data_IF_533155842023
#
_entry.id   IF_533155842023
#
_cell.length_a   1.000
_cell.length_b   1.000
_cell.length_c   1.000
_cell.angle_alpha   90.00
_cell.angle_beta   90.00
_cell.angle_gamma   90.00
#
_symmetry.space_group_name_H-M   'P 1'
#
loop_
_entity.id
_entity.type
_entity.pdbx_description
1 polymer ?
#
# COMPACT_ATOMS: atom_id res chain seq x y z
N UNK A 1 -0.81 41.89 -9.08
CA UNK A 1 -1.11 41.50 -8.37
C UNK A 1 0.35 40.58 -8.41
N UNK A 2 1.40 40.45 -7.17
CA UNK A 2 2.25 39.27 -7.05
C UNK A 2 1.58 38.43 -6.33
N UNK A 3 1.93 37.07 -6.82
CA UNK A 3 1.21 35.98 -6.08
C UNK A 3 2.18 35.63 -4.98
N UNK A 4 1.29 34.96 -3.81
CA UNK A 4 1.37 34.87 -2.45
C UNK A 4 2.51 33.90 -2.18
N UNK A 5 2.93 33.44 -3.84
CA UNK A 5 4.10 32.32 -3.62
C UNK A 5 5.14 32.92 -3.60
N UNK A 6 5.18 34.01 -5.03
CA UNK A 6 6.45 34.99 -5.36
C UNK A 6 7.26 35.54 -3.91
N UNK A 7 5.65 36.55 -3.08
CA UNK A 7 6.14 37.46 -1.42
C UNK A 7 6.72 36.41 -1.00
N UNK A 8 6.01 34.96 -0.77
CA UNK A 8 6.59 33.97 -0.20
C UNK A 8 8.16 33.76 -0.16
N UNK A 9 8.28 33.35 -1.69
CA UNK A 9 9.79 32.99 -1.56
C UNK A 9 10.99 34.42 -1.55
N UNK A 10 10.67 35.94 -1.37
CA UNK A 10 10.89 36.78 -1.37
C UNK A 10 11.23 36.83 0.67
N UNK A 11 11.29 35.73 0.88
CA UNK A 11 11.09 35.76 2.94
C UNK A 11 12.33 35.10 3.39
N UNK A 12 12.97 36.34 3.57
CA UNK A 12 15.30 35.59 4.30
C UNK A 12 14.77 35.09 5.28
N UNK A 13 13.95 34.79 5.87
CA UNK A 13 13.64 34.22 6.91
C UNK A 13 13.26 32.91 6.96
N UNK A 14 13.01 32.14 6.08
CA UNK A 14 12.74 31.37 5.43
C UNK A 14 13.35 30.30 4.13
N UNK A 15 15.04 30.87 3.91
CA UNK A 15 15.83 30.08 3.46
C UNK A 15 16.08 28.54 4.03
N UNK A 16 16.53 28.20 4.90
CA UNK A 16 16.75 26.94 5.73
C UNK A 16 14.85 26.40 5.66
N UNK A 17 14.21 26.71 5.41
CA UNK A 17 13.07 26.06 5.37
C UNK A 17 13.22 25.69 3.54
N UNK A 18 13.18 26.35 2.93
CA UNK A 18 13.15 26.52 1.12
C UNK A 18 14.20 25.15 0.78
N UNK A 19 15.36 25.20 1.73
CA UNK A 19 16.38 24.59 1.40
C UNK A 19 15.95 22.98 1.73
N UNK A 20 15.28 23.03 3.05
CA UNK A 20 14.90 21.79 3.38
C UNK A 20 13.73 21.04 2.39
N UNK A 21 12.72 21.86 1.95
CA UNK A 21 11.58 21.07 1.07
C UNK A 21 12.32 21.28 -0.45
N UNK A 22 13.31 21.56 -0.64
CA UNK A 22 13.94 21.67 -2.01
C UNK A 22 14.04 19.88 -2.50
N UNK A 23 14.73 19.22 -1.38
CA UNK A 23 15.62 17.94 -1.67
C UNK A 23 13.55 16.83 -1.64
N UNK A 24 12.84 17.99 -1.87
CA UNK A 24 11.74 16.60 -1.61
C UNK A 24 10.63 16.48 -2.99
N UNK A 25 9.60 15.90 -3.26
CA UNK A 25 8.90 15.38 -4.32
C UNK A 25 8.29 16.63 -4.95
N UNK A 26 8.12 17.07 -6.03
CA UNK A 26 7.13 18.62 -6.31
C UNK A 26 5.62 18.34 -5.77
N UNK A 27 5.45 16.98 -5.16
CA UNK A 27 4.00 17.32 -4.71
C UNK A 27 3.84 17.66 -2.90
N UNK A 28 5.40 17.18 -2.47
CA UNK A 28 5.43 17.00 -1.22
C UNK A 28 5.75 18.63 -1.25
N UNK A 29 6.75 19.23 -1.77
CA UNK A 29 7.06 20.64 -1.68
C UNK A 29 5.87 21.80 -1.80
N UNK A 30 4.76 21.49 -2.91
CA UNK A 30 3.58 22.23 -3.32
C UNK A 30 2.52 21.99 -2.10
N UNK A 31 2.46 20.61 -1.39
CA UNK A 31 1.29 20.47 -0.19
C UNK A 31 2.00 21.58 0.94
N UNK A 32 3.43 21.55 1.27
CA UNK A 32 4.23 22.07 2.54
C UNK A 32 4.23 23.50 2.13
N UNK A 33 4.18 24.20 1.08
CA UNK A 33 4.08 25.37 0.61
C UNK A 33 2.31 25.64 1.20
N UNK A 34 1.73 25.27 0.60
CA UNK A 34 0.36 25.39 0.89
C UNK A 34 0.09 25.52 2.32
N UNK A 35 0.22 24.76 2.85
CA UNK A 35 0.10 24.16 4.80
C UNK A 35 0.80 25.61 5.60
N UNK A 36 1.73 25.82 5.11
CA UNK A 36 2.97 27.19 5.47
C UNK A 36 2.05 28.64 5.31
N UNK A 37 1.37 28.66 4.25
CA UNK A 37 0.85 29.53 3.71
C UNK A 37 -0.53 29.55 4.41
N UNK A 38 -1.31 28.25 4.98
CA UNK A 38 -2.50 28.42 5.97
C UNK A 38 -1.92 28.62 6.94
N UNK A 39 -0.63 28.62 7.41
CA UNK A 39 -0.04 29.25 8.96
C UNK A 39 0.08 30.19 9.35
N UNK A 40 0.28 31.21 8.22
CA UNK A 40 0.58 32.70 7.87
C UNK A 40 -0.41 33.25 7.94
N UNK A 41 -1.09 33.18 6.53
CA UNK A 41 -2.97 33.73 6.70
C UNK A 41 -3.57 33.56 8.06
N UNK A 42 -3.55 32.44 8.69
CA UNK A 42 -4.24 32.05 10.03
C UNK A 42 -3.75 33.47 11.28
N UNK A 43 -2.60 33.58 11.44
CA UNK A 43 -1.96 35.01 11.69
C UNK A 43 -1.96 35.97 11.92
N UNK A 44 -2.72 35.89 10.43
CA UNK A 44 -3.02 37.72 9.63
C UNK A 44 -1.35 37.99 9.64
N UNK A 45 -0.20 37.11 9.22
CA UNK A 45 1.03 37.38 8.95
C UNK A 45 1.41 38.32 7.90
N UNK A 46 2.29 39.04 7.26
CA UNK A 46 2.93 39.00 6.23
C UNK A 46 3.77 37.90 5.52
N UNK A 47 3.92 37.94 4.11
CA UNK A 47 4.60 36.59 3.49
C UNK A 47 6.20 37.20 3.50
N UNK A 48 6.28 38.24 3.36
CA UNK A 48 7.67 38.58 3.00
C UNK A 48 8.22 38.36 4.65
N UNK A 49 7.37 38.88 5.60
CA UNK A 49 7.96 39.89 7.20
C UNK A 49 7.92 38.21 8.26
N UNK A 50 7.22 37.38 7.79
CA UNK A 50 6.76 36.27 8.58
C UNK A 50 7.86 35.76 9.09
N UNK A 51 8.48 35.66 10.33
CA UNK A 51 9.57 35.02 10.76
C UNK A 51 8.62 33.95 11.59
N UNK A 52 9.29 32.73 11.71
CA UNK A 52 9.07 31.25 11.88
C UNK A 52 9.66 31.37 13.72
N UNK A 53 10.52 32.50 14.04
CA UNK A 53 11.23 31.78 15.30
C UNK A 53 10.50 33.02 16.16
N UNK A 54 9.06 33.75 15.75
CA UNK A 54 7.68 34.28 16.50
C UNK A 54 6.98 33.03 17.25
N UNK A 55 7.18 31.82 16.18
CA UNK A 55 5.99 30.63 16.48
C UNK A 55 6.42 29.88 17.79
N UNK A 56 5.01 29.50 18.40
CA UNK A 56 5.53 29.35 19.87
C UNK A 56 4.29 27.98 20.40
N UNK A 57 4.79 27.52 21.73
CA UNK A 57 3.02 26.75 21.86
C UNK A 57 1.88 26.98 22.22
N UNK A 58 1.86 28.32 22.18
CA UNK A 58 0.36 28.68 22.22
C UNK A 58 -0.12 29.40 20.54
N UNK A 59 0.72 29.82 19.79
CA UNK A 59 0.67 29.73 18.30
C UNK A 59 -0.16 28.35 17.67
N UNK A 60 0.87 27.54 18.39
CA UNK A 60 0.87 25.96 17.52
C UNK A 60 -0.45 25.40 18.16
N UNK A 61 -1.05 25.40 19.58
CA UNK A 61 -2.18 25.32 19.88
C UNK A 61 -3.59 25.58 19.55
N UNK A 62 -3.12 27.26 19.23
CA UNK A 62 -4.24 28.16 18.42
C UNK A 62 -4.77 27.40 17.48
N UNK A 63 -4.04 26.92 16.63
CA UNK A 63 -3.78 27.18 15.13
C UNK A 63 -4.38 25.30 15.36
N UNK A 64 -4.09 24.64 15.94
CA UNK A 64 -4.58 23.43 15.69
C UNK A 64 -5.91 23.67 16.16
N UNK A 65 -6.26 23.87 17.43
CA UNK A 65 -7.54 23.94 17.89
C UNK A 65 -8.61 24.46 17.08
N UNK A 66 -8.33 25.39 16.32
CA UNK A 66 -9.12 26.44 15.44
C UNK A 66 -9.61 25.46 14.12
N UNK A 67 -8.69 24.73 13.93
CA UNK A 67 -8.42 24.31 12.36
C UNK A 67 -9.28 22.59 12.75
N UNK A 68 -9.20 22.44 14.08
CA UNK A 68 -9.63 20.79 14.16
C UNK A 68 -11.24 21.29 14.26
N UNK A 69 -11.81 22.38 14.18
CA UNK A 69 -13.78 22.41 13.81
C UNK A 69 -13.87 22.19 12.45
N UNK A 70 -12.83 21.86 11.61
CA UNK A 70 -13.57 22.06 9.87
C UNK A 70 -12.28 20.65 8.97
N UNK A 71 -11.67 20.32 10.29
CA UNK A 71 -10.73 19.85 9.27
C UNK A 71 -10.54 18.16 9.72
N UNK A 72 -10.13 17.16 8.66
CA UNK A 72 -10.04 15.87 9.33
C UNK A 72 -8.23 15.77 10.32
N UNK A 73 -8.45 14.60 10.84
CA UNK A 73 -7.07 14.83 11.35
C UNK A 73 -5.97 14.52 10.86
N UNK A 74 -5.80 13.76 9.52
CA UNK A 74 -4.50 13.95 8.61
C UNK A 74 -4.51 15.42 8.17
N UNK A 75 -5.07 16.23 8.09
CA UNK A 75 -5.20 17.36 7.52
C UNK A 75 -4.30 18.22 8.90
N UNK A 76 -4.94 18.14 9.95
CA UNK A 76 -4.23 18.53 11.23
C UNK A 76 -2.82 17.91 11.49
N UNK A 77 -2.45 16.73 11.36
CA UNK A 77 -1.13 16.71 11.18
C UNK A 77 0.14 16.78 10.08
N UNK A 78 -0.80 17.24 9.42
CA UNK A 78 0.73 17.61 8.12
C UNK A 78 0.29 19.33 8.81
N UNK A 79 -0.25 19.86 9.63
CA UNK A 79 0.03 21.80 10.01
C UNK A 79 0.78 20.85 11.06
N UNK A 80 0.74 20.12 11.54
CA UNK A 80 1.53 19.73 12.92
C UNK A 80 3.24 19.12 12.48
N UNK A 81 2.77 18.95 11.11
CA UNK A 81 4.14 18.27 10.60
C UNK A 81 5.04 19.58 10.32
N UNK A 82 4.73 20.61 9.50
CA UNK A 82 4.99 21.63 9.46
C UNK A 82 5.56 22.67 10.42
N UNK A 83 4.72 22.80 11.67
CA UNK A 83 5.36 23.10 13.00
C UNK A 83 6.22 22.22 13.47
N UNK A 84 6.63 20.83 13.42
CA UNK A 84 7.78 20.50 13.31
C UNK A 84 8.91 20.55 13.21
N UNK A 85 8.41 20.51 11.32
CA UNK A 85 10.00 20.86 10.52
C UNK A 85 10.54 22.44 10.60
N UNK A 86 9.47 23.44 11.02
CA UNK A 86 10.11 24.52 11.88
C UNK A 86 10.93 24.79 13.19
N UNK A 87 9.97 23.75 14.08
CA UNK A 87 10.57 23.61 15.46
C UNK A 87 12.01 22.93 15.12
N UNK A 88 12.49 21.77 14.42
CA UNK A 88 13.38 21.40 13.98
C UNK A 88 14.79 22.40 13.58
N UNK A 89 14.20 23.49 12.42
CA UNK A 89 14.92 23.85 11.51
C UNK A 89 15.35 25.25 12.19
N UNK A 90 14.83 25.82 13.10
CA UNK A 90 14.55 27.02 13.83
C UNK A 90 14.84 26.81 15.73
N UNK A 91 15.22 25.46 16.16
CA UNK A 91 15.43 25.43 17.42
C UNK A 91 14.59 25.37 18.05
N UNK A 92 12.86 25.87 18.07
CA UNK A 92 11.50 25.82 18.29
C UNK A 92 11.41 25.03 19.70
N UNK A 93 10.61 25.84 20.82
CA UNK A 93 10.37 24.86 22.06
C UNK A 93 9.03 24.74 21.71
N UNK A 94 8.88 23.72 20.76
CA UNK A 94 7.43 23.93 20.52
C UNK A 94 6.88 22.47 20.78
N UNK A 95 6.25 21.60 21.63
CA UNK A 95 6.22 20.72 21.73
C UNK A 95 4.55 19.74 20.85
N UNK A 96 4.87 19.19 19.75
CA UNK A 96 4.02 18.61 18.64
C UNK A 96 3.33 17.29 19.18
N UNK A 97 2.38 17.41 18.94
CA UNK A 97 1.07 15.92 18.91
C UNK A 97 0.53 15.83 17.15
N UNK A 98 1.00 14.29 16.79
CA UNK A 98 0.46 13.84 15.79
C UNK A 98 -0.90 12.92 16.58
N UNK A 99 -2.10 13.53 15.78
CA UNK A 99 -3.49 12.79 16.27
C UNK A 99 -3.19 11.11 15.79
N UNK A 100 -3.50 10.12 16.66
CA UNK A 100 -3.75 8.96 16.07
C UNK A 100 -5.54 8.99 15.13
N UNK A 101 -4.95 8.12 13.95
CA UNK A 101 -5.77 7.78 12.86
C UNK A 101 -6.52 6.03 13.22
N UNK A 102 -7.75 5.90 13.47
CA UNK A 102 -8.22 4.60 13.25
C UNK A 102 -8.87 4.68 12.34
N UNK A 103 -8.29 3.35 11.08
CA UNK A 103 -9.53 3.09 9.97
C UNK A 103 -10.34 2.10 10.19
N UNK A 104 -11.29 2.57 9.30
CA UNK A 104 -12.47 2.42 9.64
C UNK A 104 -12.81 1.39 8.65
N UNK A 105 -14.10 0.23 8.87
CA UNK A 105 -14.14 -0.54 8.02
C UNK A 105 -14.39 0.13 6.43
N UNK A 106 -15.25 1.22 6.25
CA UNK A 106 -15.72 1.43 5.32
C UNK A 106 -14.09 1.73 4.39
N UNK A 107 -13.30 1.95 5.09
CA UNK A 107 -11.90 1.68 4.32
C UNK A 107 -11.30 1.41 3.24
N UNK A 108 -11.74 0.10 2.81
CA UNK A 108 -11.35 -0.51 1.79
C UNK A 108 -12.79 -1.41 1.42
N UNK A 109 -12.56 -1.56 -0.07
CA UNK A 109 -13.36 -2.28 -0.96
C UNK A 109 -12.74 -4.05 -0.77
N UNK A 110 -14.35 -4.84 -0.48
CA UNK A 110 -14.35 -6.38 -0.14
C UNK A 110 -13.98 -6.29 -1.67
N UNK A 111 -13.89 -8.17 -1.57
CA UNK A 111 -13.90 -8.86 -3.21
C UNK A 111 -15.09 -8.55 -3.78
N UNK A 112 -15.86 -8.99 -3.15
CA UNK A 112 -17.86 -9.05 -3.52
C UNK A 112 -18.11 -7.34 -3.72
N UNK A 113 -18.41 -6.95 -3.28
CA UNK A 113 -18.00 -4.79 -3.44
C UNK A 113 -17.41 -4.98 -4.97
N UNK A 114 -16.45 -5.59 -5.21
CA UNK A 114 -15.68 -5.75 -6.63
C UNK A 114 -16.60 -6.50 -7.89
N UNK A 115 -17.12 -7.16 -7.55
CA UNK A 115 -17.99 -8.11 -8.70
C UNK A 115 -19.07 -6.91 -8.43
N UNK A 116 -19.52 -6.60 -7.31
CA UNK A 116 -21.20 -5.40 -7.74
C UNK A 116 -20.10 -4.55 -8.54
N UNK A 117 -19.15 -3.91 -8.59
CA UNK A 117 -18.66 -2.70 -9.41
C UNK A 117 -18.59 -3.26 -10.93
N UNK A 118 -18.28 -4.59 -11.42
CA UNK A 118 -18.08 -5.50 -12.37
C UNK A 118 -19.01 -5.30 -13.57
N UNK A 119 -20.18 -6.06 -12.39
CA UNK A 119 -21.58 -6.26 -12.80
C UNK A 119 -22.59 -5.22 -13.03
N UNK A 120 -22.28 -3.78 -12.19
CA UNK A 120 -22.87 -3.01 -12.40
C UNK A 120 -22.34 -1.39 -12.93
N UNK A 121 -21.28 -1.24 -13.04
CA UNK A 121 -20.58 -0.07 -13.40
C UNK A 121 -20.54 -0.02 -15.24
N UNK A 122 -20.35 1.30 -15.27
CA UNK A 122 -19.50 1.22 -17.03
C UNK A 122 -18.39 0.15 -17.04
N UNK A 123 -18.23 -0.43 -18.06
CA UNK A 123 -17.37 -1.39 -18.47
C UNK A 123 -16.01 -0.79 -18.35
N UNK A 124 -15.53 0.75 -18.36
CA UNK A 124 -14.28 1.39 -18.44
C UNK A 124 -13.65 1.24 -16.97
N UNK A 125 -14.89 2.05 -16.23
CA UNK A 125 -14.83 1.99 -14.83
C UNK A 125 -14.69 0.70 -13.98
N UNK A 126 -15.48 -0.48 -14.30
CA UNK A 126 -15.38 -1.50 -14.10
C UNK A 126 -13.75 -2.37 -14.18
N UNK A 127 -13.22 -2.08 -15.70
CA UNK A 127 -11.79 -2.62 -16.15
C UNK A 127 -10.52 -2.00 -15.41
N UNK A 128 -10.76 -0.67 -15.47
CA UNK A 128 -9.61 -0.13 -14.33
C UNK A 128 -9.75 -0.32 -13.12
N UNK A 129 -10.82 -1.04 -12.26
CA UNK A 129 -11.41 -0.76 -10.82
C UNK A 129 -10.73 -2.46 -10.63
N UNK A 130 -11.26 -3.07 -11.79
CA UNK A 130 -10.94 -4.16 -11.09
C UNK A 130 -9.34 -4.52 -11.57
N UNK A 131 -8.22 -3.64 -12.78
CA UNK A 131 -7.12 -3.48 -12.58
C UNK A 131 -6.58 -3.41 -11.22
N UNK A 132 -6.67 -2.00 -11.34
CA UNK A 132 -5.94 -1.80 -9.80
C UNK A 132 -6.15 -2.58 -8.50
N UNK A 133 -7.38 -3.44 -8.10
CA UNK A 133 -7.68 -4.15 -7.01
C UNK A 133 -6.63 -5.27 -7.30
N UNK A 134 -6.97 -5.79 -8.71
CA UNK A 134 -5.86 -7.39 -8.79
C UNK A 134 -4.46 -7.18 -8.88
N UNK A 135 -3.97 -6.27 -9.61
CA UNK A 135 -2.27 -5.65 -9.39
C UNK A 135 -2.04 -5.07 -8.23
N UNK A 136 -3.03 -4.49 -7.24
CA UNK A 136 -2.79 -4.12 -6.10
C UNK A 136 -2.16 -2.50 -6.07
N UNK A 137 -1.64 -2.08 -7.26
CA UNK A 137 -1.05 -0.96 -7.77
C UNK A 137 -1.35 0.45 -7.02
N UNK A 138 -0.40 1.18 -6.80
CA UNK A 138 -0.72 2.47 -6.96
C UNK A 138 -1.30 3.71 -7.98
N UNK A 139 -2.41 4.41 -8.17
CA UNK A 139 -2.29 4.87 -9.36
C UNK A 139 -1.42 5.75 -9.71
N UNK A 140 -0.48 6.44 -9.11
CA UNK A 140 0.91 6.84 -10.16
C UNK A 140 1.58 5.36 -10.94
N UNK A 141 1.83 4.36 -10.18
CA UNK A 141 2.48 3.53 -11.02
C UNK A 141 0.70 2.79 -12.37
N UNK A 142 -0.13 3.08 -11.74
CA UNK A 142 -0.77 2.55 -12.76
C UNK A 142 -0.83 3.50 -14.09
N UNK A 143 -1.14 4.66 -14.09
CA UNK A 143 -0.60 5.51 -15.17
C UNK A 143 0.33 5.51 -15.89
N UNK A 144 1.46 4.90 -15.34
CA UNK A 144 2.67 4.79 -16.19
C UNK A 144 3.07 3.53 -16.66
N UNK A 145 1.79 2.29 -16.99
CA UNK A 145 1.83 1.54 -17.67
C UNK A 145 2.05 1.89 -19.23
N UNK A 146 2.89 1.24 -19.86
CA UNK A 146 2.74 0.99 -21.08
C UNK A 146 2.06 -0.33 -21.93
N UNK A 147 1.85 -0.26 -23.04
CA UNK A 147 1.08 -1.09 -23.45
C UNK A 147 2.18 -2.93 -23.62
N UNK A 148 3.30 -2.55 -23.55
CA UNK A 148 4.66 -3.12 -24.09
C UNK A 148 4.88 -3.75 -22.49
N UNK A 149 4.47 -3.52 -21.38
CA UNK A 149 4.72 -4.04 -20.22
C UNK A 149 3.38 -4.85 -19.89
N UNK A 150 2.65 -5.49 -20.97
CA UNK A 150 1.52 -6.11 -20.57
C UNK A 150 1.89 -7.41 -20.99
N UNK A 151 2.09 -8.39 -20.12
CA UNK A 151 2.60 -9.71 -20.51
C UNK A 151 1.39 -10.66 -19.98
N UNK A 152 0.14 -10.55 -20.86
CA UNK A 152 -1.05 -10.95 -20.99
C UNK A 152 -0.96 -12.48 -21.35
N UNK A 153 -0.47 -13.26 -22.30
CA UNK A 153 -0.02 -14.54 -22.45
C UNK A 153 0.44 -15.62 -21.92
N UNK A 154 1.33 -14.93 -20.84
CA UNK A 154 1.88 -15.60 -19.90
C UNK A 154 1.12 -16.91 -18.92
N UNK A 155 1.51 -17.71 -18.77
CA UNK A 155 0.86 -18.95 -17.80
C UNK A 155 0.14 -17.81 -16.61
N UNK A 156 1.02 -17.20 -16.29
CA UNK A 156 1.03 -16.19 -14.78
C UNK A 156 0.33 -14.70 -15.62
N UNK A 157 -0.07 -14.06 -15.80
CA UNK A 157 0.12 -12.48 -16.35
C UNK A 157 0.64 -11.44 -15.79
N UNK A 158 1.42 -10.61 -16.11
CA UNK A 158 1.92 -9.82 -15.43
C UNK A 158 2.38 -8.87 -15.93
N UNK A 159 2.48 -7.72 -15.33
CA UNK A 159 3.73 -6.62 -16.02
C UNK A 159 4.42 -6.63 -15.72
N UNK A 160 5.32 -6.20 -16.44
CA UNK A 160 6.78 -6.17 -16.35
C UNK A 160 7.18 -4.73 -16.33
N UNK A 161 8.15 -4.81 -15.20
CA UNK A 161 9.24 -3.61 -14.97
C UNK A 161 8.38 -2.27 -14.78
N UNK A 162 7.39 -2.43 -13.34
CA UNK A 162 6.31 -1.39 -13.31
C UNK A 162 7.22 -0.59 -12.54
N UNK A 163 6.89 0.87 -12.69
CA UNK A 163 7.36 2.09 -11.83
C UNK A 163 6.73 2.11 -10.39
N UNK A 164 7.81 2.12 -9.00
CA UNK A 164 6.85 1.91 -8.03
C UNK A 164 7.46 2.79 -7.24
N UNK A 165 6.77 3.31 -6.10
CA UNK A 165 7.37 4.43 -4.95
C UNK A 165 8.70 4.04 -4.56
N UNK A 166 9.49 5.23 -4.31
CA UNK A 166 11.23 5.63 -4.29
C UNK A 166 11.88 5.11 -5.06
N UNK A 167 11.40 5.30 -6.58
CA UNK A 167 12.22 4.84 -8.05
C UNK A 167 12.69 3.34 -7.81
N UNK A 168 11.71 2.36 -7.61
CA UNK A 168 12.15 0.90 -7.46
C UNK A 168 11.37 0.65 -8.55
N UNK A 169 11.53 -0.42 -9.53
CA UNK A 169 11.16 -1.06 -10.52
C UNK A 169 10.66 -2.58 -10.34
N UNK A 170 9.56 -3.48 -10.28
CA UNK A 170 9.34 -4.61 -10.43
C UNK A 170 8.42 -5.63 -11.47
N UNK A 171 8.17 -6.64 -11.47
CA UNK A 171 7.54 -7.21 -12.36
C UNK A 171 6.29 -7.47 -11.00
N UNK A 172 4.93 -7.32 -11.76
CA UNK A 172 3.74 -7.01 -11.19
C UNK A 172 2.43 -8.43 -11.47
N UNK A 173 2.79 -9.16 -10.79
CA UNK A 173 1.62 -10.54 -10.92
C UNK A 173 -0.41 -9.76 -11.51
N UNK A 174 -0.86 -10.10 -11.89
CA UNK A 174 -2.49 -10.04 -12.18
C UNK A 174 -3.01 -10.71 -11.95
N UNK A 175 -3.57 -10.81 -10.15
CA UNK A 175 -4.47 -12.01 -9.95
C UNK A 175 -5.46 -11.67 -10.52
N UNK A 176 -6.41 -12.91 -10.30
CA UNK A 176 -7.49 -12.84 -11.19
C UNK A 176 -7.49 -12.90 -12.11
N UNK A 177 -6.87 -13.44 -13.19
CA UNK A 177 -6.03 -13.25 -14.72
C UNK A 177 -7.73 -13.78 -15.36
N UNK A 178 -8.49 -14.54 -14.72
CA UNK A 178 -10.32 -14.56 -15.33
C UNK A 178 -10.90 -13.60 -15.23
N UNK A 179 -11.18 -12.80 -14.11
CA UNK A 179 -11.57 -11.76 -13.91
C UNK A 179 -11.30 -10.29 -14.71
N UNK A 180 -9.89 -10.08 -14.73
CA UNK A 180 -9.04 -9.07 -15.63
C UNK A 180 -8.61 -9.15 -17.15
N UNK A 181 -8.45 -9.90 -17.42
CA UNK A 181 -7.93 -10.29 -19.32
C UNK A 181 -9.29 -9.98 -19.59
N UNK A 182 -10.42 -10.56 -19.62
CA UNK A 182 -11.30 -10.42 -20.80
C UNK A 182 -11.90 -8.23 -20.59
N UNK A 183 -11.59 -7.81 -19.31
CA UNK A 183 -11.86 -6.78 -18.89
C UNK A 183 -10.83 -5.49 -19.77
N UNK A 184 -10.04 -6.24 -19.51
CA UNK A 184 -8.07 -5.30 -20.22
C UNK A 184 -8.43 -5.24 -21.69
N UNK A 185 -8.72 -6.59 -22.12
CA UNK A 185 -8.53 -6.88 -23.81
C UNK A 185 -9.73 -5.72 -24.26
N UNK A 186 -11.50 -6.21 -23.90
CA UNK A 186 -12.04 -5.06 -23.83
C UNK A 186 -11.77 -3.50 -23.76
N UNK A 187 -11.08 -3.14 -22.74
CA UNK A 187 -10.65 -1.95 -22.58
C UNK A 187 -9.80 -0.88 -23.66
N UNK A 188 -8.85 -1.46 -23.94
CA UNK A 188 -7.73 -1.83 -25.44
C UNK A 188 -8.61 -1.65 -26.90
N UNK A 189 -9.48 -2.59 -26.82
CA UNK A 189 -10.22 -2.41 -27.89
C UNK A 189 -11.08 -1.28 -27.88
N UNK A 190 -11.37 -0.97 -26.94
CA UNK A 190 -12.02 0.28 -26.49
C UNK A 190 -11.98 1.75 -27.23
N UNK A 191 -10.49 1.83 -26.41
CA UNK A 191 -9.60 2.55 -26.36
C UNK A 191 -8.93 2.98 -28.08
N UNK A 192 -8.41 1.61 -28.43
CA UNK A 192 -8.27 1.80 -29.97
C UNK A 192 -9.37 2.22 -31.08
N UNK A 193 -10.97 1.98 -30.83
CA UNK A 193 -12.07 2.15 -31.51
C UNK A 193 -12.50 3.75 -31.56
N UNK A 194 -12.01 4.50 -30.29
CA UNK A 194 -12.81 5.42 -29.86
C UNK A 194 -11.37 6.42 -30.41
N UNK A 195 -10.14 6.51 -30.02
CA UNK A 195 -8.67 7.45 -30.08
C UNK A 195 -8.26 7.17 -31.46
N UNK A 196 -8.19 7.88 -32.47
CA UNK A 196 -7.41 7.48 -33.66
C UNK A 196 -5.72 7.15 -33.17
N UNK A 197 -5.20 8.00 -32.51
CA UNK A 197 -3.84 7.62 -32.02
C UNK A 197 -3.69 6.63 -30.81
N UNK A 198 -4.60 6.24 -30.45
CA UNK A 198 -4.45 5.17 -29.42
C UNK A 198 -3.15 4.08 -29.70
N UNK A 199 -3.28 3.48 -30.57
CA UNK A 199 -2.02 2.84 -30.69
C UNK A 199 -0.13 3.41 -30.66
N UNK A 200 -0.52 4.26 -31.06
CA UNK A 200 0.85 5.24 -30.54
C UNK A 200 1.10 5.69 -29.74
N UNK A 201 -0.15 5.51 -28.82
CA UNK A 201 0.22 6.07 -27.41
C UNK A 201 0.54 5.06 -26.35
N UNK A 202 1.92 4.96 -26.04
CA UNK A 202 2.29 3.67 -25.11
C UNK A 202 1.31 3.17 -23.93
N UNK A 203 0.73 4.99 -23.20
CA UNK A 203 0.38 3.70 -22.01
C UNK A 203 -0.90 3.41 -22.36
N UNK A 204 -1.06 2.45 -21.45
CA UNK A 204 -2.51 1.59 -21.34
C UNK A 204 -3.75 2.33 -21.02
N UNK A 205 -3.35 2.97 -19.58
CA UNK A 205 -4.76 3.96 -18.87
C UNK A 205 -5.13 4.94 -19.20
N UNK A 206 -5.44 5.82 -20.48
CA UNK A 206 -5.51 7.43 -21.15
C UNK A 206 -7.14 7.91 -21.36
N UNK A 207 -7.62 8.85 -20.80
CA UNK A 207 -8.28 9.45 -21.30
C UNK A 207 -9.18 9.37 -22.74
N UNK A 208 -10.02 9.93 -22.78
CA UNK A 208 -10.48 10.18 -24.18
C UNK A 208 -9.60 10.96 -25.18
N UNK A 209 -8.91 12.02 -24.55
CA UNK A 209 -7.98 13.24 -24.88
C UNK A 209 -6.70 12.19 -25.11
N UNK A 210 -6.52 11.22 -24.96
CA UNK A 210 -4.93 10.63 -24.79
C UNK A 210 -4.07 10.82 -23.88
N UNK A 211 -4.57 11.62 -22.54
CA UNK A 211 -3.81 11.44 -21.65
C UNK A 211 -4.19 10.79 -20.65
N UNK A 212 -3.07 10.17 -19.96
CA UNK A 212 -2.87 9.35 -18.52
C UNK A 212 -2.65 10.59 -17.45
N UNK A 213 -3.69 10.74 -16.61
CA UNK A 213 -3.50 11.37 -15.73
C UNK A 213 -4.02 10.69 -14.54
N UNK A 214 -3.42 11.20 -13.38
CA UNK A 214 -4.00 10.32 -11.82
C UNK A 214 -5.38 11.01 -11.68
N UNK A 215 -5.91 12.56 -11.97
CA UNK A 215 -7.16 13.12 -12.37
C UNK A 215 -8.05 11.99 -12.79
N UNK A 216 -7.43 11.55 -14.21
CA UNK A 216 -8.58 10.81 -14.70
C UNK A 216 -8.53 9.36 -14.14
N UNK A 217 -7.54 8.77 -13.81
CA UNK A 217 -7.97 7.32 -12.62
C UNK A 217 -8.75 7.62 -11.31
N UNK A 218 -8.27 8.50 -10.58
CA UNK A 218 -9.46 9.28 -9.37
C UNK A 218 -11.03 9.31 -9.70
N UNK A 219 -11.25 9.77 -11.20
CA UNK A 219 -12.48 10.38 -11.43
C UNK A 219 -13.23 9.27 -12.05
N UNK A 220 -12.51 8.11 -12.32
CA UNK A 220 -13.18 6.55 -12.88
C UNK A 220 -13.31 5.87 -11.76
N UNK A 221 -12.85 5.34 -10.75
CA UNK A 221 -12.82 4.64 -9.42
C UNK A 221 -14.08 5.84 -8.45
N UNK A 222 -13.65 7.08 -8.68
CA UNK A 222 -15.01 7.97 -7.82
C UNK A 222 -16.50 7.55 -7.97
N UNK A 223 -16.44 7.06 -9.65
CA UNK A 223 -17.94 6.73 -9.97
C UNK A 223 -18.67 5.69 -9.67
N UNK A 224 -17.28 4.35 -9.14
CA UNK A 224 -17.79 3.21 -8.16
C UNK A 224 -19.24 4.01 -7.26
N UNK A 225 -18.97 5.03 -6.61
CA UNK A 225 -20.05 5.16 -5.68
C UNK A 225 -21.51 5.27 -6.06
N UNK A 226 -22.16 5.65 -7.28
CA UNK A 226 -23.17 4.92 -8.25
C UNK A 226 -23.35 3.42 -7.86
N UNK A 227 -22.55 3.18 -7.73
CA UNK A 227 -22.86 1.41 -8.00
C UNK A 227 -23.14 0.96 -6.08
N UNK A 228 -22.18 1.43 -5.06
CA UNK A 228 -22.11 0.96 -3.91
C UNK A 228 -22.71 1.71 -2.67
N UNK A 229 -23.10 2.65 -3.38
CA UNK A 229 -23.73 4.08 -2.51
C UNK A 229 -22.64 5.14 -1.40
N UNK A 230 -20.97 4.76 -1.76
CA UNK A 230 -20.46 5.40 -0.66
C UNK A 230 -19.15 5.81 -1.45
N UNK A 231 -18.56 6.95 -1.02
CA UNK A 231 -17.13 6.99 -1.95
C UNK A 231 -16.41 6.48 -1.77
N UNK A 232 -15.34 5.95 -3.59
CA UNK A 232 -14.18 5.11 -3.80
C UNK A 232 -13.34 6.25 -4.20
N UNK A 233 -12.35 5.15 -3.47
CA UNK A 233 -10.72 6.04 -4.00
C UNK A 233 -9.96 4.72 -4.31
N UNK A 234 -8.61 5.09 -5.55
CA UNK A 234 -7.87 4.19 -5.32
C UNK A 234 -7.03 3.17 -4.34
N UNK A 235 -7.18 3.90 -3.06
CA UNK A 235 -6.54 3.24 -1.95
C UNK A 235 -7.30 2.66 -1.45
N UNK A 236 -8.76 2.80 -1.46
CA UNK A 236 -9.09 1.32 -0.65
C UNK A 236 -9.23 0.05 -1.81
N UNK A 237 -9.30 0.17 -3.12
CA UNK A 237 -9.21 -0.96 -4.29
C UNK A 237 -7.82 -1.86 -3.63
N UNK A 238 -6.79 -1.12 -3.45
CA UNK A 238 -5.42 -1.69 -2.61
C UNK A 238 -5.35 -1.91 -1.53
N UNK A 239 -5.93 -1.14 -0.88
CA UNK A 239 -6.47 -2.17 0.82
C UNK A 239 -7.06 -2.76 0.92
N UNK A 240 -8.44 -3.17 -0.15
CA UNK A 240 -8.91 -4.24 -0.15
C UNK A 240 -8.55 -5.56 -0.58
N UNK A 241 -7.46 -5.43 -1.83
CA UNK A 241 -6.57 -6.50 -1.89
C UNK A 241 -6.01 -7.34 -0.83
N UNK A 242 -5.15 -6.07 -0.07
CA UNK A 242 -4.49 -6.25 1.12
C UNK A 242 -4.83 -7.25 2.33
N UNK A 243 -6.25 -6.93 2.52
CA UNK A 243 -7.50 -7.64 3.40
C UNK A 243 -8.05 -8.93 2.73
N UNK A 244 -8.33 -8.89 1.76
CA UNK A 244 -8.75 -9.82 0.83
C UNK A 244 -7.96 -10.92 0.87
N UNK A 245 -6.39 -10.73 0.56
CA UNK A 245 -5.50 -11.66 1.08
C UNK A 245 -4.80 -12.40 2.00
N UNK A 246 -5.43 -11.62 2.99
CA UNK A 246 -5.06 -12.01 4.46
C UNK A 246 -6.27 -12.69 5.03
N UNK A 247 -7.18 -12.49 4.70
CA UNK A 247 -8.43 -13.42 4.99
C UNK A 247 -8.76 -15.24 4.53
N UNK A 248 -7.97 -14.94 3.19
CA UNK A 248 -7.50 -15.94 2.41
C UNK A 248 -6.14 -16.87 3.20
N UNK A 249 -5.96 -16.22 4.45
CA UNK A 249 -4.48 -16.90 5.54
C UNK A 249 -3.45 -16.73 4.31
N UNK A 250 -3.12 -15.54 3.17
CA UNK A 250 -1.71 -15.24 2.70
C UNK A 250 -0.67 -15.23 4.02
N UNK A 251 0.38 -15.58 3.61
CA UNK A 251 1.67 -15.18 4.28
C UNK A 251 1.77 -13.69 4.27
N UNK A 252 2.59 -13.10 5.26
CA UNK A 252 2.82 -11.48 5.40
C UNK A 252 3.55 -11.47 4.60
N UNK A 253 4.50 -11.86 4.80
CA UNK A 253 5.59 -11.35 3.42
C UNK A 253 5.56 -11.52 2.11
N UNK A 254 4.74 -12.37 1.86
CA UNK A 254 4.10 -12.32 0.61
C UNK A 254 2.89 -11.37 0.27
N UNK A 255 2.40 -10.88 0.98
CA UNK A 255 0.92 -10.08 0.87
C UNK A 255 2.05 -8.63 1.15
N UNK A 256 2.62 -8.28 1.76
CA UNK A 256 4.04 -7.30 1.83
C UNK A 256 4.51 -7.30 0.63
N UNK A 257 4.82 -7.93 -0.38
CA UNK A 257 5.61 -8.45 -1.80
C UNK A 257 4.82 -7.42 -2.55
N UNK A 258 3.51 -8.69 -2.51
CA UNK A 258 1.80 -7.99 -3.63
C UNK A 258 1.92 -6.88 -3.36
N UNK A 259 1.50 -6.15 -1.97
CA UNK A 259 1.47 -4.92 -2.48
C UNK A 259 2.73 -4.06 -2.28
N UNK A 260 4.17 -4.41 -2.60
CA UNK A 260 5.13 -3.52 -2.66
C UNK A 260 5.27 -2.23 -1.94
N UNK A 261 4.65 -3.07 -0.42
CA UNK A 261 4.89 -1.84 0.66
C UNK A 261 7.05 -1.81 0.85
N UNK A 262 7.70 -0.63 0.23
CA UNK A 262 8.41 -0.13 0.63
C UNK A 262 9.01 0.40 1.98
N UNK A 263 8.32 0.16 3.32
CA UNK A 263 9.01 0.34 4.29
C UNK A 263 9.98 -0.73 4.82
N UNK A 264 10.83 -1.29 4.33
CA UNK A 264 12.13 -2.16 4.74
C UNK A 264 12.94 -1.54 5.20
N UNK A 265 12.28 -0.27 6.23
CA UNK A 265 13.41 0.52 6.92
C UNK A 265 13.18 -0.57 8.28
N UNK A 266 12.56 -1.22 8.86
CA UNK A 266 12.90 -1.40 10.09
C UNK A 266 12.45 -3.28 9.49
N UNK A 267 13.25 -4.22 8.71
CA UNK A 267 13.33 -5.22 8.55
C UNK A 267 14.36 -5.50 7.83
N UNK A 268 15.23 -5.61 8.22
CA UNK A 268 16.60 -6.55 8.46
C UNK A 268 16.36 -7.14 6.95
N UNK A 269 17.73 -6.97 5.97
CA UNK A 269 18.25 -7.96 5.00
C UNK A 269 17.91 -9.53 5.26
N UNK A 270 16.88 -9.80 5.50
CA UNK A 270 16.50 -11.70 5.61
C UNK A 270 15.68 -11.48 4.25
N UNK A 271 15.18 -10.45 3.24
CA UNK A 271 14.01 -10.53 2.23
C UNK A 271 14.71 -10.94 1.15
N UNK A 272 15.61 -11.29 0.83
CA UNK A 272 16.14 -11.57 -0.65
C UNK A 272 15.45 -12.86 -1.14
N UNK A 273 15.12 -13.38 -0.52
CA UNK A 273 14.89 -15.03 -0.99
C UNK A 273 13.26 -15.13 -1.77
N UNK A 274 12.23 -14.28 -1.71
CA UNK A 274 10.86 -14.15 -2.14
C UNK A 274 11.06 -13.14 -3.32
N UNK A 275 10.41 -14.28 -4.87
CA UNK A 275 10.38 -13.86 -5.77
C UNK A 275 8.92 -13.59 -6.24
N UNK A 276 8.36 -13.39 -7.38
CA UNK A 276 7.24 -13.11 -8.16
C UNK A 276 6.73 -15.09 -8.28
N UNK A 277 7.60 -15.96 -8.06
CA UNK A 277 7.03 -17.29 -8.28
C UNK A 277 6.28 -17.72 -7.10
N UNK A 278 6.66 -17.14 -5.73
CA UNK A 278 6.03 -17.23 -4.27
C UNK A 278 4.79 -16.65 -4.32
N UNK A 279 4.42 -15.81 -4.72
CA UNK A 279 3.47 -14.95 -5.07
C UNK A 279 2.27 -15.33 -5.71
N UNK A 280 2.58 -16.50 -7.08
CA UNK A 280 1.96 -17.31 -7.82
C UNK A 280 1.55 -18.56 -6.88
N UNK A 281 2.73 -19.29 -6.75
CA UNK A 281 2.52 -20.43 -5.27
C UNK A 281 1.70 -20.28 -4.25
N UNK A 282 1.56 -19.29 -3.59
CA UNK A 282 0.44 -18.84 -2.82
C UNK A 282 -0.68 -18.58 -3.38
N UNK A 283 -0.72 -17.79 -4.18
CA UNK A 283 -2.26 -17.97 -5.11
C UNK A 283 -3.02 -18.47 -5.61
N UNK A 284 -2.51 -19.32 -6.10
CA UNK A 284 -2.51 -20.93 -6.98
C UNK A 284 -3.20 -21.58 -5.99
N UNK A 285 -2.15 -21.37 -4.31
CA UNK A 285 -2.98 -22.49 -3.41
C UNK A 285 -4.22 -22.19 -2.29
N UNK A 286 -4.38 -20.85 -2.65
CA UNK A 286 -5.27 -19.89 -1.52
C UNK A 286 -6.63 -19.62 -2.49
N UNK A 287 -6.39 -19.46 -3.32
CA UNK A 287 -7.18 -19.46 -4.46
C UNK A 287 -7.96 -20.62 -4.83
N UNK A 288 -7.47 -21.81 -5.14
CA UNK A 288 -8.15 -22.82 -4.79
C UNK A 288 -7.92 -23.71 -4.25
N UNK A 289 -9.07 -24.21 -2.66
CA UNK A 289 -8.21 -24.88 -1.49
C UNK A 289 -8.57 -26.14 -2.38
N UNK A 290 -7.53 -26.85 -2.26
CA UNK A 290 -7.36 -27.76 -2.61
C UNK A 290 -8.33 -29.06 -2.07
N UNK A 291 -9.09 -29.57 -2.50
CA UNK A 291 -10.27 -30.84 -2.14
C UNK A 291 -8.88 -31.93 -2.23
N UNK A 292 -8.64 -32.63 -1.12
CA UNK A 292 -7.34 -33.57 -1.08
C UNK A 292 -8.05 -34.75 -1.56
N UNK A 293 -7.49 -35.20 -2.70
CA UNK A 293 -7.17 -36.40 -3.21
C UNK A 293 -8.35 -37.09 -4.03
N UNK A 294 -8.43 -37.48 -5.32
CA UNK A 294 -9.43 -37.94 -6.16
C UNK A 294 -9.09 -37.61 -7.84
N UNK A 295 -8.75 -38.61 -8.38
CA UNK A 295 -8.73 -38.28 -9.76
C UNK A 295 -9.86 -37.71 -10.19
N UNK A 296 -9.39 -36.28 -11.16
CA UNK A 296 -10.58 -36.96 -12.67
C UNK A 296 -9.98 -35.28 -13.21
N UNK A 297 -9.91 -34.98 -14.38
CA UNK A 297 -9.66 -33.96 -15.37
C UNK A 297 -10.44 -32.72 -15.67
N UNK A 298 -9.06 -32.27 -15.85
CA UNK A 298 -9.41 -30.97 -16.53
C UNK A 298 -11.29 -30.59 -17.12
N UNK A 299 -11.83 -29.55 -15.77
CA UNK A 299 -13.00 -29.31 -16.33
C UNK A 299 -13.05 -27.68 -15.90
N UNK A 300 -13.14 -26.47 -17.39
CA UNK A 300 -13.00 -25.48 -17.06
C UNK A 300 -14.01 -24.94 -16.19
N UNK A 301 -14.28 -24.36 -14.78
CA UNK A 301 -14.98 -23.46 -13.80
C UNK A 301 -15.75 -22.59 -14.28
N UNK A 302 -16.85 -22.80 -14.71
CA UNK A 302 -18.19 -21.71 -15.37
C UNK A 302 -18.75 -21.49 -13.74
N UNK A 303 -18.67 -20.00 -14.21
CA UNK A 303 -19.53 -19.90 -12.76
C UNK A 303 -20.69 -19.58 -12.38
N UNK A 304 -21.32 -20.75 -11.61
CA UNK A 304 -22.49 -21.04 -11.32
C UNK A 304 -22.97 -19.95 -10.56
N UNK A 305 -24.61 -19.36 -11.24
CA UNK A 305 -24.67 -18.33 -10.37
C UNK A 305 -26.04 -18.59 -9.02
N UNK A 306 -25.81 -18.46 -8.29
CA UNK A 306 -26.42 -18.76 -7.06
C UNK A 306 -25.91 -18.08 -5.54
N UNK A 307 -25.74 -16.97 -5.49
CA UNK A 307 -25.47 -17.00 -3.81
C UNK A 307 -27.05 -17.25 -3.05
N UNK A 308 -26.66 -18.58 -1.98
CA UNK A 308 -27.04 -18.55 -1.22
C UNK A 308 -26.29 -18.59 0.23
N UNK A 309 -26.87 -17.67 0.93
CA UNK A 309 -26.70 -17.48 2.25
C UNK A 309 -25.41 -18.43 2.97
N UNK A 310 -24.15 -17.94 2.88
CA UNK A 310 -22.91 -18.32 3.92
C UNK A 310 -22.81 -17.20 4.90
N UNK A 311 -23.64 -17.29 6.13
CA UNK A 311 -23.52 -16.47 6.99
C UNK A 311 -21.62 -16.25 7.82
N UNK A 312 -21.13 -15.17 7.95
CA UNK A 312 -19.88 -14.86 7.85
C UNK A 312 -19.51 -15.72 8.88
N UNK A 313 -18.22 -16.21 8.63
CA UNK A 313 -17.18 -17.11 9.56
C UNK A 313 -17.22 -15.97 11.02
N UNK A 314 -17.34 -15.72 12.10
CA UNK A 314 -16.76 -15.22 13.35
C UNK A 314 -15.27 -15.38 13.07
N UNK A 315 -14.46 -14.23 13.65
CA UNK A 315 -13.34 -14.70 13.75
C UNK A 315 -12.97 -15.35 15.24
N UNK A 316 -11.97 -16.62 14.60
CA UNK A 316 -11.59 -17.32 15.66
C UNK A 316 -10.98 -16.69 17.00
N UNK A 317 -11.09 -16.31 18.71
CA UNK A 317 -10.93 -15.70 19.14
C UNK A 317 -9.82 -16.33 19.97
N UNK A 318 -8.60 -15.70 19.86
CA UNK A 318 -7.24 -16.13 20.28
C UNK A 318 -6.25 -16.36 20.12
N UNK A 319 -5.57 -16.06 19.31
CA UNK A 319 -4.31 -16.81 18.30
C UNK A 319 -2.63 -16.37 19.46
N UNK A 320 -3.24 -16.72 20.67
CA UNK A 320 -1.82 -16.67 21.48
C UNK A 320 -0.51 -18.05 21.70
N UNK A 321 -0.01 -17.47 21.17
CA UNK A 321 1.39 -18.46 20.83
C UNK A 321 1.96 -18.27 22.30
N UNK A 322 3.10 -19.48 22.37
CA UNK A 322 3.91 -18.98 23.39
C UNK A 322 5.66 -19.54 23.07
N UNK A 323 6.48 -18.83 23.63
CA UNK A 323 7.48 -18.72 23.48
C UNK A 323 8.35 -20.52 23.25
N UNK A 324 8.63 -21.23 22.53
CA UNK A 324 9.15 -22.25 22.48
C UNK A 324 10.25 -22.23 23.53
N UNK A 325 10.93 -21.71 23.83
CA UNK A 325 12.37 -21.08 24.53
C UNK A 325 12.22 -20.65 25.50
N UNK A 326 11.44 -19.45 26.26
CA UNK A 326 11.42 -18.88 27.31
C UNK A 326 9.96 -18.58 27.56
N UNK A 327 9.20 -19.88 27.22
CA UNK A 327 7.37 -19.68 27.73
C UNK A 327 6.56 -18.54 27.60
N UNK A 328 7.15 -17.44 27.74
CA UNK A 328 6.13 -15.92 27.32
C UNK A 328 5.16 -15.78 26.45
N UNK A 329 4.04 -15.63 26.25
CA UNK A 329 2.93 -14.98 25.10
C UNK A 329 3.82 -14.77 24.34
N UNK A 330 4.06 -14.79 22.92
CA UNK A 330 4.20 -14.11 21.62
C UNK A 330 2.96 -14.39 20.83
N UNK A 331 2.90 -12.86 19.96
CA UNK A 331 1.62 -12.87 19.17
C UNK A 331 2.30 -13.95 17.83
N UNK A 332 1.50 -14.00 17.06
CA UNK A 332 1.63 -15.35 16.44
C UNK A 332 2.30 -14.92 14.89
N UNK A 333 2.56 -14.22 14.90
CA UNK A 333 3.51 -13.22 13.57
C UNK A 333 4.90 -12.95 13.69
N UNK A 334 5.17 -13.46 15.40
CA UNK A 334 6.79 -12.70 15.75
C UNK A 334 7.69 -13.92 15.25
N UNK A 335 8.42 -13.83 14.55
CA UNK A 335 9.67 -14.15 14.10
C UNK A 335 10.74 -14.69 15.00
N UNK A 336 11.31 -13.48 15.91
CA UNK A 336 11.78 -13.46 17.20
C UNK A 336 10.67 -12.93 18.34
N UNK A 337 11.58 -14.01 19.64
CA UNK A 337 10.68 -13.70 20.81
C UNK A 337 11.55 -12.20 21.39
N UNK A 338 9.92 -11.03 21.62
CA UNK A 338 10.85 -9.71 22.33
C UNK A 338 11.43 -9.69 23.18
N UNK A 339 11.10 -10.79 24.37
CA UNK A 339 11.32 -11.24 25.47
C UNK A 339 13.20 -11.59 25.65
N UNK A 340 13.36 -12.47 24.94
CA UNK A 340 14.79 -13.38 24.99
C UNK A 340 15.67 -12.93 23.62
N UNK A 341 15.15 -12.94 22.63
CA UNK A 341 15.62 -12.42 21.41
C UNK A 341 16.05 -14.10 20.33
N UNK A 342 15.26 -14.79 20.64
CA UNK A 342 15.28 -16.10 20.22
C UNK A 342 14.75 -15.98 19.05
N UNK A 343 14.70 -16.79 17.67
CA UNK A 343 14.34 -17.10 16.41
C UNK A 343 13.16 -18.30 16.60
N UNK A 344 12.01 -17.60 16.98
CA UNK A 344 10.46 -18.88 17.08
C UNK A 344 10.26 -19.29 16.06
N UNK A 345 10.21 -19.06 15.03
CA UNK A 345 9.76 -18.88 14.06
C UNK A 345 11.17 -19.17 12.73
N UNK A 346 10.99 -20.40 12.25
CA UNK A 346 12.01 -20.75 10.75
C UNK A 346 11.37 -20.42 9.48
N UNK A 347 12.03 -20.48 8.27
CA UNK A 347 10.78 -20.21 6.66
C UNK A 347 11.81 -21.75 6.20
N UNK A 348 10.68 -22.64 6.39
CA UNK A 348 11.24 -24.48 5.61
C UNK A 348 11.67 -24.16 4.19
N UNK A 349 13.08 -24.13 3.77
CA UNK A 349 13.67 -24.42 2.28
C UNK A 349 12.97 -24.68 1.56
N UNK A 350 11.94 -26.14 1.55
CA UNK A 350 10.87 -26.41 0.27
C UNK A 350 9.72 -25.72 -0.18
N UNK A 351 8.80 -25.78 1.18
CA UNK A 351 7.81 -25.04 1.14
C UNK A 351 7.53 -23.20 1.31
N UNK A 352 8.60 -22.61 2.47
CA UNK A 352 8.49 -21.18 2.29
C UNK A 352 7.64 -20.60 3.18
N UNK A 353 7.19 -21.98 4.32
CA UNK A 353 6.25 -21.90 5.31
C UNK A 353 7.24 -21.33 6.15
N UNK A 354 6.62 -20.49 7.37
CA UNK A 354 7.15 -20.47 9.10
C UNK A 354 6.67 -21.48 9.58
N UNK A 355 7.51 -22.20 9.81
CA UNK A 355 7.42 -23.40 11.29
C UNK A 355 8.02 -23.60 12.58
N UNK A 356 7.26 -23.77 13.35
CA UNK A 356 8.41 -23.68 14.83
C UNK A 356 9.71 -24.24 14.74
N UNK A 357 10.96 -23.25 15.34
CA UNK A 357 12.16 -23.19 15.12
C UNK A 357 12.38 -24.64 15.70
N UNK A 358 12.05 -25.11 16.51
CA UNK A 358 11.95 -26.34 17.31
C UNK A 358 11.73 -27.34 16.61
N UNK A 359 10.59 -27.50 15.46
CA UNK A 359 10.32 -28.70 14.74
C UNK A 359 11.48 -29.12 13.80
N UNK A 360 12.03 -30.27 13.88
CA UNK A 360 12.72 -31.35 12.88
C UNK A 360 11.93 -31.43 11.42
N UNK A 361 10.60 -31.47 11.58
CA UNK A 361 10.21 -31.74 10.00
C UNK A 361 9.03 -30.32 9.95
N UNK A 362 9.30 -29.72 8.89
CA UNK A 362 7.79 -28.68 8.34
C UNK A 362 6.63 -30.08 8.36
N UNK A 363 5.42 -29.19 9.26
CA UNK A 363 4.80 -30.15 9.20
C UNK A 363 3.78 -30.70 7.36
N UNK A 364 4.11 -29.06 6.90
CA UNK A 364 3.24 -28.67 5.85
C UNK A 364 3.68 -29.82 4.37
N UNK A 365 5.02 -29.62 4.68
CA UNK A 365 5.53 -30.40 3.69
C UNK A 365 6.65 -31.91 3.70
N UNK A 366 6.41 -32.20 4.89
CA UNK A 366 7.29 -33.05 5.45
C UNK A 366 8.78 -33.44 5.60
N UNK A 367 9.51 -31.71 4.76
CA UNK A 367 10.63 -32.01 4.87
C UNK A 367 11.35 -31.42 5.97
N UNK A 368 12.33 -32.20 6.07
CA UNK A 368 13.45 -31.60 7.63
C UNK A 368 13.69 -30.37 7.05
N UNK A 369 13.99 -29.73 8.56
CA UNK A 369 13.91 -28.11 8.35
C UNK A 369 15.63 -28.44 8.92
N UNK A 370 15.96 -27.33 8.47
CA UNK A 370 17.27 -27.37 8.50
C UNK A 370 17.84 -26.79 10.14
N UNK A 371 18.76 -27.49 11.43
CA UNK A 371 19.12 -26.77 12.12
C UNK A 371 20.43 -25.86 11.69
N UNK A 372 20.17 -24.65 12.31
CA UNK A 372 20.93 -23.94 12.62
C UNK A 372 22.05 -24.21 12.96
N UNK A 373 23.65 -23.73 12.68
CA UNK A 373 24.90 -23.69 13.66
C UNK A 373 24.32 -23.03 14.80
N UNK A 374 24.90 -23.39 15.54
CA UNK A 374 25.27 -22.65 16.91
C UNK A 374 25.86 -21.20 16.89
N UNK A 375 25.75 -20.10 16.60
CA UNK A 375 26.35 -19.33 16.98
C UNK A 375 27.62 -19.32 18.29
N UNK A 376 28.24 -19.61 18.50
CA UNK A 376 28.94 -19.66 19.67
C UNK A 376 29.01 -17.95 20.13
N UNK A 377 28.92 -17.77 21.42
CA UNK A 377 28.73 -16.41 21.69
C UNK A 377 30.54 -15.49 21.80
N UNK A 378 31.03 -15.39 20.91
CA UNK A 378 31.95 -14.13 21.11
C UNK A 378 31.64 -12.99 22.17
N UNK A 379 32.35 -13.37 23.13
CA UNK A 379 32.13 -12.06 24.36
C UNK A 379 32.39 -10.96 23.54
N UNK A 380 31.81 -9.79 23.91
CA UNK A 380 32.52 -8.53 24.41
C UNK A 380 32.64 -8.20 25.73
N UNK A 381 34.01 -8.45 25.75
CA UNK A 381 34.48 -7.76 27.23
C UNK A 381 35.62 -6.65 26.54
N UNK A 382 35.18 -5.54 26.92
CA UNK A 382 36.03 -3.91 26.79
C UNK A 382 37.29 -4.92 27.92
N UNK A 383 38.66 -4.40 27.17
CA UNK A 383 39.36 -3.41 27.91
C UNK A 383 40.58 -2.63 26.86
N UNK A 384 40.75 -1.51 27.12
CA UNK A 384 42.31 -0.54 26.83
C UNK A 384 42.17 0.13 25.58
#
# INVERSE_FOLDING_TARGET
>A
MISWHDRLKENDHLEEFFDYIALKSKDTRDTYLWILKGIIDFFEEDYIDFNPEELNQRKYRDLIRAKSKKNKKSTLNLYSKIFSILTNIYELNIEIELLRETDKFTDYIRFEELYEIIDNADKEIAAVTAFIFCTGLRPISVISIEKSQLMLNAANPYVRNVYLKGGKRHDIIILYPDIVLPLLRWYLQFKSSKIENYDTIPYVFVSQRGNNSKSYIYHLVSQCKKVLGRPVSPRMLRKGLGIHTKELGWQDEVRRMLLGHGDIGTTIKAYSDYSVDDIVREFNRKRFPQQVQGSIQNQYYQPQPRFQQMQSPQPPNNNQEFCPFCGRPVEYEMILCPYCGREIKKICDVCKRYVNATWEVCPYCATKVKKRKKYEKGLFIDKK
#
